data_IF_171366774967
#
_entry.id   IF_171366774967
#
_cell.length_a   1.000
_cell.length_b   1.000
_cell.length_c   1.000
_cell.angle_alpha   90.00
_cell.angle_beta   90.00
_cell.angle_gamma   90.00
#
_symmetry.space_group_name_H-M   'P 1'
#
loop_
_entity.id
_entity.type
_entity.pdbx_description
1 polymer ?
#
# COMPACT_ATOMS: atom_id res chain seq x y z
N UNK A 1 0.67 7.10 0.56
CA UNK A 1 0.01 6.36 0.87
C UNK A 1 -1.55 6.44 0.23
N UNK A 2 -1.96 7.75 0.97
CA UNK A 2 -3.84 8.12 0.00
C UNK A 2 -3.69 7.89 -1.79
N UNK A 3 -2.85 8.30 -2.27
CA UNK A 3 -2.27 7.72 -3.92
C UNK A 3 -2.64 6.71 -4.33
N UNK A 4 -2.15 5.65 -3.76
CA UNK A 4 -2.20 4.14 -4.09
C UNK A 4 -3.05 3.59 -3.81
N UNK A 5 -3.78 3.86 -2.48
CA UNK A 5 -5.45 3.35 -2.21
C UNK A 5 -6.49 3.73 -3.25
N UNK A 6 -6.52 5.22 -3.49
CA UNK A 6 -7.65 6.04 -4.18
C UNK A 6 -7.09 5.15 -5.63
N UNK A 7 -6.55 4.60 -6.14
CA UNK A 7 -6.22 4.16 -7.30
C UNK A 7 -6.15 2.24 -7.29
N UNK A 8 -6.47 1.79 -6.51
CA UNK A 8 -7.06 -0.02 -6.32
C UNK A 8 -7.97 -0.06 -6.52
N UNK A 9 -9.28 0.56 -6.81
CA UNK A 9 -10.34 0.09 -7.22
C UNK A 9 -10.44 0.17 -8.74
N UNK A 10 -10.65 -0.73 -9.25
CA UNK A 10 -11.20 -1.38 -10.26
C UNK A 10 -9.85 -1.15 -11.49
N UNK A 11 -10.69 0.44 -12.46
CA UNK A 11 -10.26 1.11 -13.36
C UNK A 11 -8.52 1.84 -13.25
N UNK A 12 -8.58 1.92 -11.97
CA UNK A 12 -7.10 2.30 -12.02
C UNK A 12 -5.73 1.90 -11.37
N UNK A 13 -6.18 0.12 -10.93
CA UNK A 13 -4.93 -0.76 -11.16
C UNK A 13 -3.64 -0.48 -11.33
N UNK A 14 -3.87 0.10 -12.68
CA UNK A 14 -1.93 0.33 -13.54
C UNK A 14 -1.80 1.43 -12.62
N UNK A 15 -2.61 2.78 -12.17
CA UNK A 15 -1.96 3.83 -11.50
C UNK A 15 -1.43 3.04 -9.93
N UNK A 16 -2.31 2.35 -9.99
CA UNK A 16 -1.51 1.48 -8.06
C UNK A 16 -0.39 0.56 -8.54
N UNK A 17 -0.23 0.33 -9.66
CA UNK A 17 1.04 -0.58 -10.06
C UNK A 17 2.02 0.30 -10.17
N UNK A 18 1.79 1.25 -10.93
CA UNK A 18 2.93 2.22 -11.30
C UNK A 18 3.65 3.66 -9.98
N UNK A 19 3.05 3.08 -8.61
CA UNK A 19 3.58 3.56 -7.61
C UNK A 19 4.30 2.54 -7.05
N UNK A 20 4.90 0.96 -7.50
CA UNK A 20 5.85 0.23 -6.90
C UNK A 20 6.81 0.19 -8.17
N UNK A 21 8.20 -0.14 -7.49
CA UNK A 21 9.31 0.42 -7.75
C UNK A 21 9.47 -0.66 -8.70
N UNK A 22 9.94 -0.02 -10.29
CA UNK A 22 9.42 -1.10 -11.72
C UNK A 22 8.94 -0.55 -12.33
N UNK A 23 7.33 -0.06 -11.52
CA UNK A 23 6.55 0.14 -11.92
C UNK A 23 5.15 -0.76 -11.90
N UNK A 24 5.73 -2.06 -10.94
CA UNK A 24 4.74 -3.09 -11.23
C UNK A 24 5.19 -3.92 -9.59
N UNK A 25 4.39 -4.41 -8.97
CA UNK A 25 4.53 -5.40 -7.58
C UNK A 25 5.38 -6.63 -8.36
N UNK A 26 5.76 -7.31 -7.11
CA UNK A 26 6.72 -8.75 -7.65
C UNK A 26 5.62 -9.24 -8.05
N UNK A 27 5.68 -10.32 -8.46
CA UNK A 27 4.79 -11.39 -9.09
C UNK A 27 3.29 -12.26 -8.38
N UNK A 28 4.31 -12.24 -7.03
CA UNK A 28 3.43 -11.88 -5.59
C UNK A 28 3.18 -10.86 -4.72
N UNK A 29 2.73 -10.01 -5.18
CA UNK A 29 2.85 -8.69 -4.26
C UNK A 29 2.60 -9.10 -2.86
N UNK A 30 3.45 -8.35 -2.30
CA UNK A 30 3.35 -8.37 -0.61
C UNK A 30 1.70 -7.83 0.16
N UNK A 31 1.44 -7.43 -0.77
CA UNK A 31 0.11 -6.72 -0.51
C UNK A 31 -0.95 -7.61 -1.31
N UNK A 32 -0.90 -8.11 -2.05
CA UNK A 32 -2.31 -9.51 -2.30
C UNK A 32 -3.36 -9.82 -1.54
N UNK A 33 -3.32 -9.62 -0.57
CA UNK A 33 -4.48 -10.12 0.19
C UNK A 33 -5.31 -8.85 -0.23
N UNK A 34 -5.35 -7.64 -0.18
CA UNK A 34 -5.90 -6.58 -0.49
C UNK A 34 -6.44 -6.71 -1.99
N UNK A 35 -5.24 -6.79 -2.91
CA UNK A 35 -5.43 -6.67 -4.06
C UNK A 35 -6.32 -8.11 -4.82
N UNK A 36 -6.50 -9.12 -4.25
CA UNK A 36 -7.34 -10.20 -3.83
C UNK A 36 -9.18 -10.34 -3.48
N UNK A 37 -9.38 -8.71 -3.35
CA UNK A 37 -10.43 -8.62 -2.84
C UNK A 37 -11.54 -7.88 -4.00
N UNK A 38 -12.35 -8.61 -4.68
CA UNK A 38 -13.10 -8.48 -5.44
C UNK A 38 -14.44 -7.17 -4.75
N UNK A 39 -15.41 -6.70 -6.02
CA UNK A 39 -16.46 -6.03 -5.49
C UNK A 39 -16.28 -4.85 -4.26
N UNK A 40 -15.12 -4.08 -4.35
CA UNK A 40 -14.91 -3.05 -3.69
C UNK A 40 -15.51 -1.71 -3.63
N UNK A 41 -17.01 -1.81 -2.70
CA UNK A 41 -17.79 -0.58 -2.82
C UNK A 41 -17.06 0.56 -2.15
N UNK A 42 -16.25 0.67 -0.91
CA UNK A 42 -15.40 1.63 -0.58
C UNK A 42 -14.02 1.43 0.27
N UNK A 43 -13.36 2.29 0.42
CA UNK A 43 -11.88 1.63 1.23
C UNK A 43 -12.01 3.04 2.28
N UNK A 44 -11.65 2.42 3.04
CA UNK A 44 -10.76 3.64 4.32
C UNK A 44 -9.51 3.57 4.56
N UNK A 45 -7.86 4.07 4.65
CA UNK A 45 -7.35 3.87 4.96
C UNK A 45 -6.92 4.51 6.40
N UNK A 46 -6.10 4.62 7.69
CA UNK A 46 -5.31 5.17 8.60
C UNK A 46 -4.08 4.95 8.72
N UNK A 47 -3.26 5.89 8.17
CA UNK A 47 -1.82 5.44 7.94
C UNK A 47 -0.81 6.27 9.67
N UNK A 48 -0.48 5.49 10.23
CA UNK A 48 0.34 5.89 11.55
C UNK A 48 1.53 6.87 10.92
N UNK A 49 2.33 7.71 11.89
CA UNK A 49 3.26 8.40 11.49
C UNK A 49 4.20 6.89 10.98
N UNK A 50 5.44 8.00 9.56
CA UNK A 50 6.42 7.62 8.80
C UNK A 50 7.64 6.84 10.27
N UNK A 51 7.78 5.30 9.86
CA UNK A 51 8.94 4.94 10.66
C UNK A 51 10.51 5.04 10.05
N UNK A 52 11.87 5.15 10.23
CA UNK A 52 12.75 5.33 9.24
C UNK A 52 13.35 3.37 9.38
N UNK A 53 13.79 2.84 8.00
CA UNK A 53 14.14 1.72 7.99
C UNK A 53 15.86 2.08 8.12
N UNK A 54 16.78 3.38 7.69
CA UNK A 54 17.66 3.58 7.65
C UNK A 54 18.09 4.39 8.63
N UNK A 55 19.44 5.03 8.67
CA UNK A 55 20.20 5.44 10.01
C UNK A 55 20.73 7.38 8.57
N UNK A 56 20.53 6.90 7.62
CA UNK A 56 20.85 8.45 6.76
C UNK A 56 19.73 9.62 7.31
N UNK A 57 20.25 10.79 7.16
CA UNK A 57 19.82 12.14 7.05
C UNK A 57 19.69 12.75 6.01
N UNK A 58 18.19 13.24 4.87
CA UNK A 58 17.14 12.10 5.43
C UNK A 58 17.36 11.26 5.27
N UNK A 59 16.50 10.12 5.34
CA UNK A 59 16.31 8.69 5.58
C UNK A 59 15.61 8.08 3.99
N UNK A 60 16.33 7.42 3.64
CA UNK A 60 15.89 6.64 2.60
C UNK A 60 15.20 5.53 2.10
N UNK A 61 14.62 5.16 3.23
CA UNK A 61 14.01 3.57 3.57
C UNK A 61 13.05 4.33 4.85
N UNK A 62 12.03 4.49 4.90
CA UNK A 62 10.56 4.44 5.19
C UNK A 62 9.77 3.15 5.74
N UNK A 63 8.96 2.98 6.90
CA UNK A 63 7.70 1.77 6.91
C UNK A 63 6.89 3.10 6.80
N UNK A 64 5.27 2.68 6.70
CA UNK A 64 4.29 3.21 6.24
C UNK A 64 3.20 2.19 7.61
N UNK A 65 3.49 2.51 8.77
CA UNK A 65 2.18 1.50 8.94
C UNK A 65 1.09 2.12 8.94
N UNK A 66 -0.13 0.98 8.01
CA UNK A 66 -1.37 1.19 7.59
C UNK A 66 -2.46 0.42 8.85
N UNK A 67 -3.72 1.18 8.89
CA UNK A 67 -5.32 0.15 8.94
C UNK A 67 -6.15 0.16 7.59
N UNK A 68 -6.36 -0.43 7.08
CA UNK A 68 -7.08 -0.41 6.15
C UNK A 68 -8.64 -1.67 6.46
N UNK A 69 -9.33 -0.15 6.09
CA UNK A 69 -11.16 -0.91 5.81
C UNK A 69 -11.80 -1.01 4.64
N UNK A 70 -11.92 -2.20 4.44
CA UNK A 70 -12.55 -2.47 2.49
C UNK A 70 -14.12 -2.71 3.25
N UNK A 71 -14.60 -2.38 2.57
CA UNK A 71 -16.39 -2.53 2.29
C UNK A 71 -16.82 -3.53 0.82
N UNK A 72 -16.80 -4.64 0.64
CA UNK A 72 -17.84 -5.18 -0.43
C UNK A 72 -19.25 -5.46 -0.19
N UNK A 73 -19.93 -5.63 -0.96
CA UNK A 73 -20.94 -6.21 -1.28
C UNK A 73 -21.62 -8.20 0.55
N UNK A 74 -20.58 -8.34 0.21
CA UNK A 74 -20.11 -9.24 1.02
C UNK A 74 -19.86 -9.08 2.73
N UNK A 75 -19.60 -7.72 3.23
CA UNK A 75 -19.27 -7.55 4.46
C UNK A 75 -18.25 -6.36 4.60
N UNK A 76 -17.74 -6.13 5.54
CA UNK A 76 -16.13 -5.58 5.84
C UNK A 76 -15.22 -6.21 6.25
N UNK A 77 -14.33 -5.65 5.52
CA UNK A 77 -13.03 -6.65 6.11
C UNK A 77 -11.82 -5.37 6.57
N UNK A 78 -11.46 -6.22 7.69
CA UNK A 78 -9.97 -5.12 7.70
C UNK A 78 -8.75 -5.63 7.55
N UNK A 79 -7.60 -4.89 7.22
CA UNK A 79 -6.18 -5.14 6.95
C UNK A 79 -5.36 -4.32 8.06
N UNK A 80 -4.42 -5.16 8.42
CA UNK A 80 -3.76 -3.93 8.87
C UNK A 80 -2.17 -4.92 8.44
N UNK A 81 -1.21 -3.78 9.16
CA UNK A 81 0.57 -3.49 8.39
C UNK A 81 1.26 -2.59 7.75
N UNK A 82 1.82 -2.61 6.77
CA UNK A 82 2.50 -1.46 6.42
C UNK A 82 3.36 -1.87 4.89
N UNK A 83 3.57 -0.36 4.22
CA UNK A 83 4.19 -0.27 3.22
C UNK A 83 5.39 0.28 3.20
N UNK A 84 6.65 -0.08 2.73
CA UNK A 84 7.63 0.16 2.72
C UNK A 84 8.44 0.88 1.55
N UNK A 85 8.71 1.98 1.41
CA UNK A 85 8.69 3.25 0.49
C UNK A 85 10.83 3.28 0.50
N UNK A 86 11.16 3.92 -0.78
CA UNK A 86 12.22 4.56 -1.47
C UNK A 86 12.02 5.92 -2.43
N UNK A 87 12.87 6.76 -2.20
CA UNK A 87 13.14 7.76 -3.50
C UNK A 87 12.96 6.82 -4.56
N UNK A 88 12.19 7.40 -5.35
CA UNK A 88 12.20 7.25 -6.86
C UNK A 88 13.96 7.71 -7.60
N UNK A 89 14.27 7.07 -8.37
CA UNK A 89 15.20 7.41 -9.22
C UNK A 89 15.34 8.58 -9.93
N UNK A 90 15.75 9.63 -9.54
CA UNK A 90 15.82 10.94 -10.99
C UNK A 90 13.86 11.33 -10.58
N UNK A 91 13.31 11.16 -9.29
CA UNK A 91 12.60 12.30 -8.99
C UNK A 91 12.41 12.46 -7.92
N UNK A 92 11.60 13.70 -7.16
CA UNK A 92 11.01 13.62 -5.64
C UNK A 92 10.16 12.83 -5.10
N UNK A 93 9.09 11.86 -5.82
CA UNK A 93 8.97 11.47 -5.63
C UNK A 93 9.20 9.83 -4.74
N UNK A 94 8.40 9.20 -3.99
CA UNK A 94 8.54 7.89 -3.07
C UNK A 94 7.75 6.64 -4.10
N UNK A 95 8.26 5.22 -3.38
CA UNK A 95 7.87 4.25 -4.37
C UNK A 95 7.76 3.33 -3.74
N UNK A 96 6.72 1.92 -3.55
CA UNK A 96 6.63 1.33 -2.87
C UNK A 96 7.61 -0.09 -3.34
N UNK A 97 8.57 -0.33 -2.50
CA UNK A 97 9.46 -1.32 -3.13
C UNK A 97 8.91 -2.87 -1.69
N UNK A 98 8.34 -2.55 -1.20
CA UNK A 98 7.93 -3.62 -0.49
C UNK A 98 6.86 -3.62 0.05
N UNK A 99 5.40 -4.39 0.49
CA UNK A 99 4.41 -4.55 1.70
C UNK A 99 4.34 -5.54 2.53
N UNK A 100 3.39 -5.30 3.76
CA UNK A 100 2.87 -6.87 4.63
C UNK A 100 1.64 -6.31 5.37
N UNK A 101 0.71 -6.85 4.07
CA UNK A 101 -0.22 -6.85 5.07
C UNK A 101 -1.00 -8.04 5.56
N UNK A 102 -1.97 -8.30 6.61
CA UNK A 102 -2.80 -9.25 7.41
C UNK A 102 -4.11 -9.23 7.04
N UNK A 103 -4.92 -9.59 7.34
CA UNK A 103 -6.29 -9.79 7.84
C UNK A 103 -6.34 -9.46 9.91
N UNK A 104 -7.00 -8.54 9.71
CA UNK A 104 -7.50 -8.31 11.26
C UNK A 104 -8.52 -9.54 11.83
N UNK A 105 -8.68 -10.53 12.19
CA UNK A 105 -9.50 -11.36 13.27
C UNK A 105 -10.60 -10.29 14.06
N UNK A 106 -11.33 -10.27 13.95
CA UNK A 106 -12.07 -9.90 15.12
C UNK A 106 -12.74 -10.67 16.01
#
# INVERSE_FOLDING_TARGET
>A
MQRYLGALPGAARADADALWAGGRPSPVPDDAVLRGIGDIRSMRINNDPPVPLDQEHPPRRIEVPVRITVRTSAGTQQLAGAYRLQPRVGSDSWEIYSASLHPVLR
#
